data_IF_084312664669
#
_entry.id   IF_084312664669
#
_cell.length_a   1.000
_cell.length_b   1.000
_cell.length_c   1.000
_cell.angle_alpha   90.00
_cell.angle_beta   90.00
_cell.angle_gamma   90.00
#
_symmetry.space_group_name_H-M   'P 1'
#
loop_
_entity.id
_entity.type
_entity.pdbx_description
1 polymer ?
#
# COMPACT_ATOMS: atom_id res chain seq x y z
N UNK A 1 -7.42 -0.51 -12.27
CA UNK A 1 -6.67 -1.66 -11.68
C UNK A 1 -5.11 -1.80 -12.31
N UNK A 2 -4.29 -1.17 -12.00
CA UNK A 2 -2.64 -0.85 -12.18
C UNK A 2 -2.31 -1.60 -13.45
N UNK A 3 -1.32 -1.82 -14.28
CA UNK A 3 -0.62 -2.68 -15.35
C UNK A 3 0.61 -3.43 -14.56
N UNK A 4 0.71 -4.90 -15.24
CA UNK A 4 1.59 -5.52 -14.34
C UNK A 4 3.01 -4.90 -14.36
N UNK A 5 3.40 -3.84 -16.06
CA UNK A 5 4.27 -3.24 -16.27
C UNK A 5 4.42 -2.15 -15.02
N UNK A 6 3.44 -0.95 -14.52
CA UNK A 6 3.64 -0.19 -13.81
C UNK A 6 3.53 -0.39 -12.36
N UNK A 7 3.43 -1.43 -11.63
CA UNK A 7 3.36 -2.13 -10.58
C UNK A 7 4.73 -1.94 -9.77
N UNK A 8 5.84 -2.81 -10.71
CA UNK A 8 7.21 -2.56 -10.04
C UNK A 8 7.72 -1.41 -10.10
N UNK A 9 7.81 -0.66 -10.81
CA UNK A 9 8.04 0.57 -10.62
C UNK A 9 7.47 1.39 -9.38
N UNK A 10 6.17 1.54 -9.26
CA UNK A 10 5.55 1.88 -7.83
C UNK A 10 5.37 1.19 -6.90
N UNK A 11 5.98 0.20 -6.82
CA UNK A 11 6.55 -1.00 -5.19
C UNK A 11 8.06 -0.05 -4.88
N UNK A 12 8.13 0.18 -6.21
CA UNK A 12 10.13 0.62 -5.81
C UNK A 12 9.76 2.17 -5.15
N UNK A 13 9.36 2.91 -5.64
CA UNK A 13 8.47 4.37 -5.09
C UNK A 13 8.29 4.24 -4.00
N UNK A 14 7.25 3.60 -3.67
CA UNK A 14 6.58 3.24 -2.37
C UNK A 14 7.42 2.59 -1.23
N UNK A 15 8.77 1.78 -1.69
CA UNK A 15 9.73 1.50 -0.63
C UNK A 15 10.77 2.50 -0.41
N UNK A 16 11.30 3.29 -1.32
CA UNK A 16 11.88 4.72 -1.63
C UNK A 16 11.58 5.41 -0.49
N UNK A 17 10.10 6.10 -0.33
CA UNK A 17 9.54 6.77 0.08
C UNK A 17 9.49 6.22 1.49
N UNK A 18 8.98 5.02 2.04
CA UNK A 18 9.13 4.60 3.57
C UNK A 18 10.85 4.69 4.23
N UNK A 19 11.38 4.07 3.05
CA UNK A 19 13.20 4.89 3.50
C UNK A 19 13.60 5.79 3.96
N UNK A 20 12.55 7.01 3.13
CA UNK A 20 12.75 8.47 3.08
C UNK A 20 12.10 8.68 4.20
N UNK A 21 11.57 7.89 4.96
CA UNK A 21 10.61 8.61 6.10
C UNK A 21 9.11 8.78 6.24
N UNK A 22 8.84 8.28 4.58
CA UNK A 22 7.64 8.79 4.86
C UNK A 22 6.53 7.79 5.38
N UNK A 23 5.57 8.30 5.93
CA UNK A 23 4.38 7.27 6.50
C UNK A 23 3.62 6.54 5.84
N UNK A 24 3.51 5.33 6.70
CA UNK A 24 2.75 3.83 6.08
C UNK A 24 1.19 4.62 5.11
N UNK A 25 0.44 5.69 5.30
CA UNK A 25 -0.63 6.29 5.16
C UNK A 25 -0.75 6.51 3.85
N UNK A 26 0.45 8.00 3.66
CA UNK A 26 0.81 8.48 2.40
C UNK A 26 1.31 7.50 1.07
N UNK A 27 2.12 6.71 1.52
CA UNK A 27 2.68 5.61 0.77
C UNK A 27 1.57 4.85 0.11
N UNK A 28 -0.04 4.72 1.24
CA UNK A 28 -1.11 3.63 0.61
C UNK A 28 -1.68 4.80 -0.26
N UNK A 29 -1.62 6.03 -0.21
CA UNK A 29 -2.78 7.13 -0.36
C UNK A 29 -1.80 6.98 -2.12
N UNK A 30 -0.88 7.46 -2.46
CA UNK A 30 0.51 6.86 -3.28
C UNK A 30 0.01 6.08 -4.24
N UNK A 31 -0.12 4.69 -3.96
CA UNK A 31 -0.49 3.24 -4.57
C UNK A 31 -2.03 4.00 -4.70
N UNK A 32 -2.81 4.17 -3.86
CA UNK A 32 -4.65 4.06 -4.58
C UNK A 32 -4.45 5.19 -6.02
N UNK A 33 -3.99 6.43 -5.71
CA UNK A 33 -3.42 7.01 -7.05
C UNK A 33 -3.48 6.88 -8.31
N UNK A 34 -2.20 5.75 -7.85
CA UNK A 34 -1.76 4.59 -9.13
C UNK A 34 -2.52 4.13 -9.63
N UNK A 35 -3.67 3.47 -9.49
CA UNK A 35 -4.94 2.88 -9.23
C UNK A 35 -4.31 1.04 -8.94
N UNK A 36 -3.88 1.20 -7.61
CA UNK A 36 -3.62 0.27 -7.06
C UNK A 36 -4.85 -0.64 -6.45
N UNK A 37 -5.55 -1.72 -6.33
CA UNK A 37 -6.54 -2.35 -5.25
C UNK A 37 -6.56 -2.33 -3.89
N UNK A 38 -6.80 -2.82 -3.12
CA UNK A 38 -6.46 -2.81 -1.57
C UNK A 38 -5.68 -4.34 -1.24
N UNK A 39 -6.13 -5.33 -2.23
CA UNK A 39 -5.43 -6.14 -2.57
C UNK A 39 -3.56 -6.44 -2.66
N UNK A 40 -3.56 -5.48 -3.60
CA UNK A 40 -2.21 -5.27 -4.46
C UNK A 40 -1.57 -4.30 -3.10
N UNK A 41 -2.01 -3.33 -2.18
CA UNK A 41 -1.25 -2.54 -1.12
C UNK A 41 -0.87 -3.39 -0.20
N UNK A 42 -2.01 -4.74 0.35
CA UNK A 42 -1.57 -5.46 0.81
C UNK A 42 -0.49 -6.21 0.84
N UNK A 43 -0.33 -6.37 -0.48
CA UNK A 43 1.02 -7.68 -0.82
C UNK A 43 2.04 -6.36 -1.08
N UNK A 44 1.93 -5.25 -1.06
CA UNK A 44 2.73 -4.45 -1.13
C UNK A 44 3.37 -4.24 0.60
N UNK A 45 2.53 -4.13 1.47
CA UNK A 45 2.67 -3.88 2.81
C UNK A 45 3.88 -5.18 3.46
N UNK A 46 3.20 -6.24 2.97
CA UNK A 46 3.99 -7.20 2.97
C UNK A 46 5.62 -7.70 2.94
N UNK A 47 5.37 -7.09 1.36
CA UNK A 47 6.58 -6.54 0.55
C UNK A 47 7.92 -5.90 1.55
N UNK A 48 7.21 -4.65 2.11
CA UNK A 48 7.62 -3.64 1.95
C UNK A 48 8.29 -3.64 3.58
N UNK A 49 7.67 -4.10 4.45
CA UNK A 49 7.59 -4.49 5.97
C UNK A 49 8.13 -5.82 6.71
N UNK A 50 7.80 -6.93 5.59
CA UNK A 50 7.96 -8.56 6.18
C UNK A 50 7.07 -8.86 7.08
N UNK A 51 5.94 -7.73 7.12
CA UNK A 51 4.83 -8.07 8.00
C UNK A 51 4.10 -9.44 7.41
N UNK A 52 3.27 -9.91 8.74
CA UNK A 52 2.10 -11.62 7.97
C UNK A 52 0.99 -10.92 7.54
N UNK A 53 0.25 -11.64 7.06
CA UNK A 53 -0.75 -10.93 6.27
C UNK A 53 -1.92 -10.31 6.81
N UNK A 54 -1.77 -10.53 8.20
CA UNK A 54 -2.73 -10.35 9.24
C UNK A 54 -2.58 -8.58 9.66
N UNK A 55 -1.43 -8.30 9.51
CA UNK A 55 -0.77 -6.94 10.09
C UNK A 55 -0.89 -6.26 8.60
N UNK A 56 0.10 -6.76 7.85
CA UNK A 56 -0.85 -5.65 6.50
C UNK A 56 -2.05 -5.42 5.94
N UNK A 57 -2.66 -6.43 6.06
CA UNK A 57 -3.97 -6.22 6.45
C UNK A 57 -5.07 -5.37 7.13
N UNK A 58 -4.33 -5.21 8.45
CA UNK A 58 -4.77 -4.26 9.27
C UNK A 58 -4.17 -2.97 8.95
N UNK A 59 -2.93 -3.08 8.41
CA UNK A 59 -2.27 -1.71 7.75
C UNK A 59 -3.43 -1.29 6.98
N UNK A 60 -3.62 -1.91 5.99
CA UNK A 60 -4.46 -1.32 4.61
C UNK A 60 -5.99 -0.55 5.23
N UNK A 61 -6.50 -1.29 5.74
CA UNK A 61 -8.30 -1.22 6.32
C UNK A 61 -8.35 -0.55 7.34
N UNK A 62 -6.90 -0.17 7.98
CA UNK A 62 -7.36 1.23 8.99
C UNK A 62 -6.60 2.10 8.35
N UNK A 63 -6.01 2.38 7.00
CA UNK A 63 -5.46 3.66 6.26
C UNK A 63 -6.56 4.72 6.10
N UNK A 64 -6.19 5.60 6.10
CA UNK A 64 -6.91 6.65 6.26
C UNK A 64 -7.22 6.74 3.89
N UNK A 65 -5.76 6.16 3.64
CA UNK A 65 -6.12 6.05 2.05
C UNK A 65 -7.43 4.58 1.62
N UNK A 66 -7.91 4.35 2.30
CA UNK A 66 -9.15 3.51 2.15
C UNK A 66 -9.92 3.18 3.19
N UNK A 67 -11.03 4.54 3.38
CA UNK A 67 -11.83 4.98 4.11
C UNK A 67 -13.36 3.86 3.94
N UNK A 68 -13.48 3.47 2.82
CA UNK A 68 -14.28 2.91 2.65
C UNK A 68 -14.73 1.44 3.25
N UNK A 69 -13.34 0.57 3.26
CA UNK A 69 -12.51 -0.30 4.25
C UNK A 69 -13.25 -0.29 5.72
N UNK A 70 -12.39 0.89 6.16
CA UNK A 70 -13.09 0.93 7.75
C UNK A 70 -14.67 0.89 7.87
N UNK A 71 -15.64 1.24 7.01
CA UNK A 71 -16.67 1.50 7.67
C UNK A 71 -17.67 0.72 7.06
N UNK A 72 -17.00 -0.67 7.69
CA UNK A 72 -18.13 -2.35 7.05
C UNK A 72 -18.15 -3.19 8.44
#
# INVERSE_FOLDING_TARGET
>A
MISEPERAPAEAEAAEALASGADMDSVLGRLRDKGFSPMDCIRAVMKLTGSPLSDATRVVHFSSAWPELTER
#
